data_IF_787570469673
#
_entry.id   IF_787570469673
#
_cell.length_a   1.000
_cell.length_b   1.000
_cell.length_c   1.000
_cell.angle_alpha   90.00
_cell.angle_beta   90.00
_cell.angle_gamma   90.00
#
_symmetry.space_group_name_H-M   'P 1'
#
loop_
_entity.id
_entity.type
_entity.pdbx_description
1 polymer ?
#
# COMPACT_ATOMS: atom_id res chain seq x y z
N UNK A 1 -14.05 -7.23 -6.05
CA UNK A 1 -12.86 -6.98 -5.72
C UNK A 1 -12.43 -7.63 -4.67
N UNK A 2 -10.74 -7.57 -4.51
CA UNK A 2 -10.26 -8.06 -2.88
C UNK A 2 -9.17 -7.68 -2.58
N UNK A 3 -9.05 -6.65 -1.57
CA UNK A 3 -7.93 -6.61 -0.94
C UNK A 3 -7.07 -7.21 -0.01
N UNK A 4 -5.98 -7.62 -0.71
CA UNK A 4 -4.96 -8.23 0.10
C UNK A 4 -4.46 -7.13 0.84
N UNK A 5 -4.04 -7.53 2.13
CA UNK A 5 -4.24 -6.82 3.57
C UNK A 5 -2.97 -7.94 4.81
N UNK A 6 -3.10 -6.63 5.20
CA UNK A 6 -2.15 -7.22 7.04
C UNK A 6 -2.52 -6.07 7.77
N UNK A 7 -2.84 -6.78 8.96
CA UNK A 7 -3.66 -5.63 9.86
C UNK A 7 -3.21 -4.68 10.36
N UNK A 8 -1.52 -5.19 10.79
CA UNK A 8 -0.68 -4.37 11.44
C UNK A 8 0.31 -2.98 10.77
N UNK A 9 0.44 -3.88 9.07
CA UNK A 9 1.20 -2.73 8.48
C UNK A 9 0.69 -1.36 8.51
N UNK A 10 1.01 -0.58 8.01
CA UNK A 10 0.71 1.28 7.63
C UNK A 10 0.30 1.51 6.76
N UNK A 11 0.62 0.83 5.36
CA UNK A 11 0.39 0.90 4.16
C UNK A 11 -0.90 0.16 3.78
N UNK A 12 -1.66 -1.11 4.27
CA UNK A 12 -2.67 -1.35 3.95
C UNK A 12 -3.67 -0.66 5.00
N UNK A 13 -3.04 -0.25 6.06
CA UNK A 13 -4.34 0.83 6.87
C UNK A 13 -4.67 1.91 6.22
N UNK A 14 -3.61 2.73 5.71
CA UNK A 14 -3.83 3.55 5.07
C UNK A 14 -5.23 4.05 3.73
N UNK A 15 -5.17 2.71 3.03
CA UNK A 15 -6.87 1.96 1.92
C UNK A 15 -7.73 1.89 2.97
N UNK A 16 -7.71 1.13 4.24
CA UNK A 16 -8.58 0.67 5.04
C UNK A 16 -9.36 1.92 5.82
N UNK A 17 -8.38 2.78 5.68
CA UNK A 17 -8.80 4.43 6.24
C UNK A 17 -9.71 5.19 5.45
N UNK A 18 -8.64 5.23 3.88
CA UNK A 18 -9.55 5.82 2.89
C UNK A 18 -11.29 4.77 2.87
N UNK A 19 -11.17 3.49 2.67
CA UNK A 19 -12.34 2.59 2.87
C UNK A 19 -13.18 3.31 3.53
N UNK A 20 -13.42 3.47 4.83
CA UNK A 20 -13.99 3.70 6.11
C UNK A 20 -14.20 5.09 5.96
N UNK A 21 -13.90 6.26 5.61
CA UNK A 21 -13.93 7.84 5.07
C UNK A 21 -15.38 7.54 4.25
N UNK A 22 -14.84 7.04 3.20
CA UNK A 22 -16.36 6.73 1.94
C UNK A 22 -17.19 5.76 2.19
N UNK A 23 -16.99 5.08 3.29
CA UNK A 23 -18.12 3.73 3.52
C UNK A 23 -18.32 2.90 2.84
N UNK A 24 -17.15 2.59 2.30
CA UNK A 24 -17.12 1.64 1.14
C UNK A 24 -16.36 0.02 1.50
N UNK A 25 -17.90 -0.95 1.52
CA UNK A 25 -18.46 -2.13 2.67
C UNK A 25 -18.03 -3.55 1.93
N UNK A 26 -18.29 -2.98 0.55
CA UNK A 26 -17.87 -4.21 -0.64
C UNK A 26 -16.59 -4.87 -0.68
N UNK A 27 -15.63 -4.70 -0.46
CA UNK A 27 -14.59 -5.01 -0.98
C UNK A 27 -13.91 -6.14 0.31
N UNK A 28 -14.22 -7.22 -0.52
CA UNK A 28 -13.14 -8.77 0.11
C UNK A 28 -11.51 -8.15 1.39
N UNK A 29 -11.69 -8.63 2.41
CA UNK A 29 -10.66 -8.35 2.96
C UNK A 29 -9.25 -9.61 3.01
N UNK A 30 -8.75 -10.06 2.35
CA UNK A 30 -7.69 -10.92 2.12
C UNK A 30 -6.65 -10.88 3.03
N UNK A 31 -6.36 -11.16 4.27
CA UNK A 31 -5.28 -11.62 5.41
C UNK A 31 -4.09 -12.06 4.62
N UNK A 32 -2.68 -11.92 4.04
CA UNK A 32 -1.77 -12.11 4.13
C UNK A 32 -0.87 -12.15 5.56
N UNK A 33 -0.13 -12.95 5.62
CA UNK A 33 1.10 -13.33 6.55
C UNK A 33 2.62 -12.82 6.12
N UNK A 34 2.95 -12.06 6.58
CA UNK A 34 4.10 -11.65 6.23
C UNK A 34 5.05 -12.30 7.14
N UNK A 35 4.61 -12.58 8.02
CA UNK A 35 6.28 -13.57 8.92
C UNK A 35 6.40 -14.87 8.69
N UNK A 36 5.39 -15.22 7.43
CA UNK A 36 5.34 -16.38 7.26
C UNK A 36 5.97 -16.60 5.82
N UNK A 37 6.06 -14.74 5.47
CA UNK A 37 6.51 -14.74 3.90
C UNK A 37 5.49 -15.28 2.46
N UNK A 38 4.13 -15.52 2.97
CA UNK A 38 3.38 -15.49 1.84
C UNK A 38 3.56 -14.51 0.80
N UNK A 39 3.54 -13.31 1.16
CA UNK A 39 3.70 -12.04 0.30
C UNK A 39 5.06 -12.21 -0.84
N UNK A 40 5.86 -13.79 -0.38
CA UNK A 40 7.14 -13.43 -1.51
C UNK A 40 7.09 -14.65 -1.78
N UNK A 41 5.74 -15.72 -2.40
CA UNK A 41 5.79 -16.44 -2.98
C UNK A 41 5.35 -16.45 -4.29
N UNK A 42 5.91 -17.58 -5.16
CA UNK A 42 5.73 -17.43 -6.68
C UNK A 42 4.50 -17.39 -7.06
N UNK A 43 3.05 -17.61 -6.67
CA UNK A 43 1.95 -17.46 -6.81
C UNK A 43 1.74 -16.09 -6.43
N UNK A 44 1.78 -15.33 -5.12
CA UNK A 44 1.51 -13.87 -4.59
C UNK A 44 2.42 -12.89 -5.85
N UNK A 45 3.73 -13.13 -6.44
CA UNK A 45 4.60 -12.27 -6.79
C UNK A 45 3.62 -12.36 -8.41
N UNK A 46 3.45 -13.39 -9.06
CA UNK A 46 3.28 -13.67 -10.65
C UNK A 46 1.39 -12.64 -10.59
N UNK A 47 0.99 -12.96 -9.02
CA UNK A 47 -0.75 -12.57 -9.24
C UNK A 47 -0.11 -10.86 -9.02
N UNK A 48 0.37 -10.35 -8.18
CA UNK A 48 0.29 -8.98 -7.68
C UNK A 48 1.64 -8.27 -8.14
N UNK A 49 2.50 -8.66 -9.16
CA UNK A 49 3.63 -7.84 -9.74
C UNK A 49 4.60 -7.64 -8.63
N UNK A 50 4.10 -7.34 -7.17
CA UNK A 50 5.21 -7.09 -6.26
C UNK A 50 5.32 -7.34 -5.07
N UNK A 51 6.25 -8.06 -3.73
CA UNK A 51 5.88 -8.28 -2.49
C UNK A 51 5.64 -7.79 -1.52
N UNK A 52 4.29 -7.08 -1.59
CA UNK A 52 4.09 -6.11 -0.66
C UNK A 52 2.99 -6.42 -0.69
N UNK A 53 2.60 -5.97 0.24
CA UNK A 53 1.14 -5.24 0.60
C UNK A 53 0.91 -3.90 0.73
N UNK A 54 -0.20 -3.35 0.49
CA UNK A 54 -1.70 -3.79 0.10
C UNK A 54 -1.33 -4.02 -1.10
N UNK A 55 -2.30 -4.65 -1.90
CA UNK A 55 -2.50 -5.13 -3.55
C UNK A 55 -4.37 -4.98 -3.77
N UNK A 56 -4.58 -4.55 -4.41
CA UNK A 56 -6.51 -4.64 -4.74
C UNK A 56 -6.44 -5.56 -6.10
N UNK A 57 -7.26 -6.87 -5.76
CA UNK A 57 -7.58 -7.24 -7.22
C UNK A 57 -8.67 -6.85 -7.77
N UNK A 58 -8.71 -6.55 -9.11
CA UNK A 58 -9.73 -6.21 -9.60
C UNK A 58 -11.10 -7.45 -9.94
N UNK A 59 -12.14 -7.36 -10.56
CA UNK A 59 -12.92 -8.40 -10.66
C UNK A 59 -12.22 -8.91 -11.93
N UNK A 60 -12.24 -8.03 -12.66
CA UNK A 60 -10.75 -9.01 -14.19
C UNK A 60 -9.62 -9.68 -14.01
N UNK A 61 -9.28 -9.81 -12.38
CA UNK A 61 -7.96 -10.13 -12.38
C UNK A 61 -6.51 -9.29 -12.36
N UNK A 62 -7.11 -8.16 -12.73
CA UNK A 62 -5.65 -7.04 -12.71
C UNK A 62 -5.71 -6.81 -11.27
N UNK A 63 -4.43 -6.60 -11.08
CA UNK A 63 -3.71 -6.11 -9.64
C UNK A 63 -3.24 -4.76 -9.81
N UNK A 64 -3.78 -3.72 -8.91
CA UNK A 64 -3.07 -2.48 -8.45
C UNK A 64 -2.51 -2.53 -7.14
N UNK A 65 -1.51 -2.29 -7.35
CA UNK A 65 -0.22 -2.54 -6.02
C UNK A 65 0.03 -0.86 -5.87
N UNK A 66 0.72 -0.51 -4.64
CA UNK A 66 0.65 0.65 -3.97
C UNK A 66 -0.21 1.28 -3.39
N UNK A 67 -0.18 1.57 -2.20
CA UNK A 67 -1.54 2.23 -1.30
C UNK A 67 -2.11 3.34 -1.88
N UNK A 68 -1.34 4.64 -2.48
CA UNK A 68 -2.19 5.77 -2.93
C UNK A 68 -2.38 5.19 -4.08
N UNK A 69 -1.87 4.76 -5.02
CA UNK A 69 -2.82 4.52 -6.63
C UNK A 69 -3.99 3.49 -6.23
N UNK A 70 -3.99 2.41 -5.22
CA UNK A 70 -5.16 2.07 -4.55
C UNK A 70 -6.29 2.98 -4.47
N UNK A 71 -5.70 4.30 -3.63
CA UNK A 71 -6.55 5.31 -2.47
C UNK A 71 -7.20 6.23 -4.25
N UNK A 72 -6.27 6.80 -5.06
CA UNK A 72 -6.74 7.04 -5.96
C UNK A 72 -8.04 6.31 -7.11
N UNK A 73 -7.81 5.00 -7.02
CA UNK A 73 -8.63 3.73 -7.75
C UNK A 73 -9.88 4.12 -7.10
N UNK A 74 -9.69 3.82 -5.69
CA UNK A 74 -11.08 4.01 -5.44
C UNK A 74 -12.03 5.80 -5.02
N UNK A 75 -11.09 6.40 -5.09
CA UNK A 75 -11.33 7.89 -4.83
C UNK A 75 -12.31 7.99 -6.38
N UNK A 76 -11.71 7.47 -7.61
CA UNK A 76 -12.49 7.80 -8.80
C UNK A 76 -13.75 6.81 -9.06
N UNK A 77 -14.10 5.59 -8.31
CA UNK A 77 -15.15 4.80 -7.94
C UNK A 77 -16.16 5.46 -7.48
N UNK A 78 -15.31 6.35 -6.08
CA UNK A 78 -16.66 6.65 -5.05
C UNK A 78 -16.18 8.14 -4.83
N UNK A 79 -16.33 9.46 -5.38
CA UNK A 79 -15.54 10.92 -5.38
C UNK A 79 -15.94 11.22 -4.19
N UNK A 80 -17.55 10.71 -3.57
CA UNK A 80 -17.97 11.45 -2.28
C UNK A 80 -17.79 10.62 -1.27
N UNK A 81 -16.99 11.00 0.04
CA UNK A 81 -16.70 12.51 0.20
C UNK A 81 -14.93 12.54 -0.60
N UNK A 82 -14.75 13.61 -1.58
CA UNK A 82 -13.52 14.11 -2.07
C UNK A 82 -12.38 14.02 -1.16
N UNK A 83 -11.76 13.44 -1.68
CA UNK A 83 -9.84 13.34 -0.72
C UNK A 83 -9.36 13.53 -1.45
N UNK A 84 -9.19 13.63 -3.19
CA UNK A 84 -8.36 13.95 -3.79
C UNK A 84 -8.36 15.21 -4.51
N UNK A 85 -8.85 15.75 -4.15
CA UNK A 85 -9.27 17.06 -4.66
C UNK A 85 -10.34 17.45 -5.85
N UNK A 86 -11.02 18.47 -5.89
CA UNK A 86 -12.02 18.55 -7.09
C UNK A 86 -11.42 19.71 -8.26
N UNK A 87 -10.84 20.33 -8.07
CA UNK A 87 -10.13 20.94 -9.26
C UNK A 87 -8.41 20.66 -9.49
N UNK A 88 -7.74 21.60 -10.59
CA UNK A 88 -5.93 21.04 -10.54
C UNK A 88 -5.37 21.62 -9.89
N UNK A 89 -5.95 22.82 -8.52
CA UNK A 89 -5.23 23.45 -7.60
C UNK A 89 -5.39 22.38 -6.59
N UNK A 90 -6.74 21.98 -5.71
CA UNK A 90 -6.98 21.07 -4.61
C UNK A 90 -5.85 19.97 -5.25
N UNK A 91 -6.17 19.17 -6.29
CA UNK A 91 -5.47 18.36 -6.88
C UNK A 91 -4.01 18.42 -6.45
N UNK A 92 -3.16 19.33 -7.19
CA UNK A 92 -2.09 19.49 -7.04
C UNK A 92 -1.18 19.76 -5.81
N UNK A 93 -2.19 20.42 -4.82
CA UNK A 93 -1.48 20.86 -3.15
C UNK A 93 -2.05 19.51 -2.53
N UNK A 94 -2.79 18.90 -2.71
CA UNK A 94 -3.18 17.55 -2.19
C UNK A 94 -1.76 16.41 -3.02
N UNK A 95 -1.48 16.02 -3.84
CA UNK A 95 -0.16 15.29 -4.19
C UNK A 95 0.78 16.03 -3.84
N UNK A 96 1.03 17.54 -3.81
CA UNK A 96 2.68 17.93 -3.27
C UNK A 96 2.75 17.47 -1.60
N UNK A 97 1.75 17.72 -1.07
CA UNK A 97 1.81 17.45 0.45
C UNK A 97 1.81 15.89 0.35
N UNK A 98 0.89 14.97 -0.63
CA UNK A 98 1.26 13.21 0.38
C UNK A 98 2.76 13.54 -0.60
N UNK A 99 3.33 13.66 -1.47
CA UNK A 99 4.52 13.08 -1.66
C UNK A 99 5.88 13.63 -0.39
N UNK A 100 5.51 14.90 0.02
CA UNK A 100 6.31 15.71 1.00
C UNK A 100 6.46 14.58 2.33
N UNK A 101 5.05 14.32 2.63
CA UNK A 101 4.83 12.90 3.67
C UNK A 101 5.56 12.03 3.37
N UNK A 102 5.32 11.12 2.14
CA UNK A 102 6.08 10.26 1.67
C UNK A 102 7.59 10.15 1.75
N UNK A 103 8.29 11.00 0.87
CA UNK A 103 9.00 10.93 0.86
C UNK A 103 10.49 11.22 2.08
N UNK A 104 9.71 12.41 2.84
CA UNK A 104 10.37 13.02 3.91
C UNK A 104 10.41 12.63 5.38
N UNK A 105 9.29 11.78 5.43
CA UNK A 105 9.25 11.16 6.94
C UNK A 105 8.60 10.00 6.25
N UNK A 106 7.46 9.35 5.70
CA UNK A 106 7.15 8.00 5.78
C UNK A 106 8.56 6.89 5.50
N UNK A 107 8.80 7.05 4.05
CA UNK A 107 9.79 6.45 3.19
C UNK A 107 10.81 6.25 4.57
N UNK A 108 11.94 7.50 4.81
CA UNK A 108 12.61 7.03 6.01
C UNK A 108 12.29 6.38 7.38
N UNK A 109 11.51 6.11 7.50
CA UNK A 109 10.68 5.70 9.13
C UNK A 109 10.89 4.34 8.35
N UNK A 110 9.88 3.72 7.55
CA UNK A 110 9.42 2.63 6.97
C UNK A 110 10.96 2.22 7.44
N UNK A 111 11.38 2.63 6.29
CA UNK A 111 13.32 1.64 6.05
C UNK A 111 13.76 1.66 7.14
N UNK A 112 13.77 2.82 8.20
CA UNK A 112 14.36 2.40 9.51
C UNK A 112 14.05 1.25 10.37
N UNK A 113 12.83 1.52 10.70
CA UNK A 113 11.89 0.07 11.37
C UNK A 113 12.40 -0.78 10.30
N UNK A 114 12.15 -1.07 9.07
CA UNK A 114 12.50 -2.47 8.20
C UNK A 114 13.94 -2.96 8.48
N UNK A 115 14.82 -2.02 8.87
CA UNK A 115 16.00 -2.77 9.36
C UNK A 115 16.53 -2.69 10.25
N UNK A 116 16.11 -2.13 11.35
CA UNK A 116 16.03 -1.94 12.69
C UNK A 116 15.40 -3.07 13.63
N UNK A 117 13.74 -3.06 13.52
CA UNK A 117 13.04 -4.14 13.97
C UNK A 117 13.76 -5.65 14.01
N UNK A 118 13.81 -6.09 14.81
CA UNK A 118 14.38 -7.35 15.07
C UNK A 118 13.71 -8.62 14.12
N UNK A 119 12.07 -8.43 14.19
CA UNK A 119 11.40 -9.64 13.38
C UNK A 119 10.95 -9.24 11.74
N UNK A 120 11.58 -7.56 11.59
CA UNK A 120 11.44 -7.40 10.15
C UNK A 120 12.58 -6.93 9.17
N UNK A 121 13.75 -7.30 9.82
CA UNK A 121 15.44 -7.25 9.68
C UNK A 121 15.62 -8.44 9.23
N UNK A 122 15.00 -9.31 9.72
CA UNK A 122 15.47 -10.90 9.60
C UNK A 122 14.83 -11.65 8.42
N UNK A 123 13.48 -10.72 8.09
CA UNK A 123 12.69 -11.31 6.41
C UNK A 123 13.18 -10.27 5.28
N UNK A 124 14.02 -8.92 5.76
CA UNK A 124 15.05 -8.63 4.53
C UNK A 124 16.07 -9.12 3.67
N UNK A 125 16.02 -9.58 2.22
CA UNK A 125 16.96 -10.11 1.54
C UNK A 125 18.41 -9.53 1.72
N UNK A 126 19.60 -10.23 1.88
CA UNK A 126 20.61 -9.40 2.04
C UNK A 126 21.07 -8.18 0.88
N UNK A 127 21.17 -7.29 1.49
CA UNK A 127 21.41 -5.88 0.51
C UNK A 127 23.09 -6.32 -0.18
N UNK A 128 22.82 -6.30 -1.57
CA UNK A 128 24.34 -6.31 -2.13
C UNK A 128 25.25 -5.48 -1.36
N UNK A 129 26.38 -6.05 -0.65
CA UNK A 129 27.28 -5.13 -0.57
C UNK A 129 27.63 -4.21 -1.77
N UNK A 130 27.71 -2.91 -0.99
CA UNK A 130 28.32 -2.03 -2.29
C UNK A 130 29.90 -2.17 -1.55
N UNK A 131 30.43 -2.56 -2.72
CA UNK A 131 31.76 -3.11 -2.58
C UNK A 131 32.17 -1.54 -2.66
N UNK A 132 32.94 -1.26 -0.80
CA UNK A 132 33.75 0.09 -0.96
C UNK A 132 34.89 0.47 -1.90
#
# INVERSE_FOLDING_TARGET
MKLYDTQRAPNPRRVRWLMAEKGIEDIEIVQVDLLSGQHRTPEYRAKVGAPHVPALELDDGTCISESIAICRYLETLNPEPNLFGRDAREQAEIEMWTRRVEMYLSTPMMLTVRFTHPALAALEEPKHEVAA
#
